data_IF_462389599938
#
_entry.id   IF_462389599938
#
_cell.length_a   1.000
_cell.length_b   1.000
_cell.length_c   1.000
_cell.angle_alpha   90.00
_cell.angle_beta   90.00
_cell.angle_gamma   90.00
#
_symmetry.space_group_name_H-M   'P 1'
#
loop_
_entity.id
_entity.type
_entity.pdbx_description
1 polymer ?
#
# COMPACT_ATOMS: atom_id res chain seq x y z
N UNK A 1 -24.33 7.59 -16.11
CA UNK A 1 -22.33 6.75 -15.92
C UNK A 1 -23.03 7.04 -14.24
N UNK A 2 -22.43 6.01 -13.31
CA UNK A 2 -22.35 6.06 -12.22
C UNK A 2 -20.63 6.94 -11.87
N UNK A 3 -20.33 8.08 -11.58
CA UNK A 3 -19.00 8.18 -11.36
C UNK A 3 -18.58 7.60 -9.84
N UNK A 4 -17.73 6.68 -10.82
CA UNK A 4 -16.58 5.92 -9.26
C UNK A 4 -15.62 7.10 -8.71
N UNK A 5 -16.15 6.78 -7.77
CA UNK A 5 -15.04 7.60 -6.67
C UNK A 5 -13.96 6.75 -6.26
N UNK A 6 -12.76 7.13 -7.02
CA UNK A 6 -11.41 6.97 -6.79
C UNK A 6 -10.86 5.22 -7.48
N UNK A 7 -9.54 5.20 -7.13
CA UNK A 7 -8.93 3.82 -7.95
C UNK A 7 -9.46 2.37 -7.56
N UNK A 8 -9.87 1.76 -8.31
CA UNK A 8 -9.80 0.72 -8.16
C UNK A 8 -8.72 -0.33 -8.03
N UNK A 9 -8.88 -1.80 -7.17
CA UNK A 9 -8.43 -2.48 -7.44
C UNK A 9 -6.79 -2.55 -7.99
N UNK A 10 -7.08 -3.09 -9.01
CA UNK A 10 -6.35 -2.91 -10.14
C UNK A 10 -5.36 -1.96 -10.57
N UNK A 11 -6.02 -0.90 -10.56
CA UNK A 11 -5.32 0.77 -10.57
C UNK A 11 -4.49 0.60 -9.62
N UNK A 12 -4.91 0.40 -8.26
CA UNK A 12 -4.10 0.70 -7.18
C UNK A 12 -2.77 -0.58 -7.26
N UNK A 13 -2.96 -1.91 -7.80
CA UNK A 13 -1.82 -2.36 -8.27
C UNK A 13 -0.49 -2.20 -9.19
N UNK A 14 -1.75 -1.27 -10.26
CA UNK A 14 -0.71 -1.14 -10.72
C UNK A 14 0.22 0.29 -10.29
N UNK A 15 -0.32 1.39 -9.62
CA UNK A 15 0.56 2.11 -9.45
C UNK A 15 1.16 1.98 -8.08
N UNK A 16 1.17 0.75 -7.54
CA UNK A 16 2.53 -0.16 -6.63
C UNK A 16 3.15 -0.28 -7.33
N UNK A 17 2.95 -1.19 -8.80
CA UNK A 17 3.96 -1.30 -9.44
C UNK A 17 4.88 -0.31 -9.94
N UNK A 18 4.35 0.45 -10.32
CA UNK A 18 4.75 1.71 -10.75
C UNK A 18 5.70 2.37 -9.24
N UNK A 19 5.59 2.50 -8.35
CA UNK A 19 6.13 3.02 -7.62
C UNK A 19 7.27 3.12 -7.01
N UNK A 20 8.04 1.48 -7.48
CA UNK A 20 9.02 0.99 -7.71
C UNK A 20 10.01 1.60 -8.65
N UNK A 21 9.34 2.62 -9.54
CA UNK A 21 10.62 3.19 -10.45
C UNK A 21 10.58 4.42 -9.81
N UNK A 22 10.21 5.32 -8.82
CA UNK A 22 10.62 6.50 -8.55
C UNK A 22 11.90 6.82 -8.26
N UNK A 23 12.62 6.14 -7.54
CA UNK A 23 14.09 6.11 -7.03
C UNK A 23 14.99 6.20 -9.04
N UNK A 24 14.23 5.74 -9.84
CA UNK A 24 14.86 5.53 -11.01
C UNK A 24 14.45 6.81 -12.27
N UNK A 25 13.42 7.39 -11.28
CA UNK A 25 13.30 8.92 -12.07
C UNK A 25 12.52 7.78 -13.49
N UNK A 26 11.91 7.15 -13.22
CA UNK A 26 11.04 6.52 -14.37
C UNK A 26 9.57 7.94 -14.86
N UNK A 27 9.43 7.88 -16.14
CA UNK A 27 8.36 8.86 -16.34
C UNK A 27 6.80 8.39 -15.85
N UNK A 28 6.54 7.65 -15.53
CA UNK A 28 5.12 7.33 -14.98
C UNK A 28 5.21 7.49 -13.66
N UNK A 29 6.47 7.81 -12.96
CA UNK A 29 5.92 8.65 -11.46
C UNK A 29 6.65 9.89 -11.34
N UNK A 30 6.73 10.55 -12.50
CA UNK A 30 6.89 12.39 -12.25
C UNK A 30 5.59 12.88 -12.05
N UNK A 31 5.76 14.08 -11.60
CA UNK A 31 4.70 15.17 -11.22
C UNK A 31 3.93 15.16 -12.49
N UNK A 32 2.62 15.01 -12.99
CA UNK A 32 2.33 15.09 -14.03
C UNK A 32 0.67 14.22 -14.51
N UNK A 33 0.28 14.70 -15.35
CA UNK A 33 -0.56 13.89 -16.44
C UNK A 33 0.04 12.61 -16.58
N UNK A 34 -0.72 11.48 -16.56
CA UNK A 34 0.08 9.81 -16.90
C UNK A 34 -1.24 8.95 -17.64
N UNK A 35 -0.45 7.76 -18.49
CA UNK A 35 -1.87 6.70 -18.83
C UNK A 35 -1.57 5.93 -18.31
N UNK A 36 -2.16 4.87 -17.80
CA UNK A 36 -2.04 3.05 -17.29
C UNK A 36 -1.17 2.51 -18.61
N UNK A 37 -0.94 1.41 -18.59
CA UNK A 37 -0.06 0.70 -19.42
C UNK A 37 -1.43 0.16 -20.05
N UNK A 38 -2.60 -0.27 -19.30
CA UNK A 38 -3.38 -0.76 -19.89
C UNK A 38 -4.65 0.63 -19.91
N UNK A 39 -4.49 0.58 -21.55
CA UNK A 39 -5.42 2.12 -21.75
C UNK A 39 -6.92 1.98 -21.42
N UNK A 40 -7.57 1.22 -20.88
CA UNK A 40 -8.64 0.55 -20.38
C UNK A 40 -8.69 1.23 -18.98
N UNK A 41 -7.58 1.62 -18.66
CA UNK A 41 -7.71 1.45 -16.91
C UNK A 41 -7.63 3.29 -16.91
N UNK A 42 -7.09 4.15 -18.42
CA UNK A 42 -7.44 5.25 -18.34
C UNK A 42 -6.18 6.26 -18.01
N UNK A 43 -6.26 7.14 -17.06
CA UNK A 43 -5.49 7.92 -16.67
C UNK A 43 -5.21 8.48 -15.38
N UNK A 44 -4.14 8.93 -14.83
CA UNK A 44 -4.01 9.52 -13.49
C UNK A 44 -2.89 10.76 -13.63
N UNK A 45 -3.22 11.41 -12.19
CA UNK A 45 -2.03 12.41 -11.74
C UNK A 45 -0.63 11.57 -10.50
N UNK A 46 0.08 12.07 -11.02
CA UNK A 46 1.28 12.28 -10.06
C UNK A 46 1.37 13.64 -9.63
N UNK A 47 0.32 13.48 -8.51
CA UNK A 47 0.43 15.30 -7.81
C UNK A 47 2.40 15.60 -6.78
N UNK A 48 2.99 14.54 -6.05
CA UNK A 48 3.75 14.56 -5.55
C UNK A 48 5.07 12.93 -5.70
N UNK A 49 6.43 12.93 -5.62
CA UNK A 49 6.59 11.79 -5.70
C UNK A 49 8.25 12.17 -4.75
N UNK A 50 8.43 10.93 -4.07
CA UNK A 50 9.89 11.41 -3.32
C UNK A 50 10.37 10.38 -3.18
N UNK A 51 11.80 10.74 -3.13
CA UNK A 51 13.23 9.49 -2.66
C UNK A 51 13.72 10.06 -1.78
N UNK A 52 14.23 9.12 -1.64
CA UNK A 52 15.33 9.51 0.05
C UNK A 52 16.37 8.34 -0.48
N UNK A 53 17.89 8.70 -1.21
CA UNK A 53 19.03 7.62 -1.03
C UNK A 53 19.29 7.05 0.27
N UNK A 54 19.36 7.77 0.96
CA UNK A 54 19.81 7.64 2.24
C UNK A 54 18.88 6.40 3.10
N UNK A 55 17.63 6.12 2.63
CA UNK A 55 17.26 4.82 3.25
C UNK A 55 16.05 4.38 2.31
N UNK A 56 16.55 4.74 1.13
CA UNK A 56 16.01 3.79 0.28
C UNK A 56 14.10 3.94 0.22
N UNK A 57 13.84 4.99 0.60
CA UNK A 57 12.36 5.31 0.45
C UNK A 57 12.04 5.68 -0.88
N UNK A 58 10.98 5.13 -1.07
CA UNK A 58 10.08 5.61 -2.55
C UNK A 58 8.52 5.64 -2.46
N UNK A 59 7.89 6.86 -2.53
CA UNK A 59 6.64 6.61 -2.57
C UNK A 59 5.33 8.13 -3.28
N UNK A 60 4.49 8.20 -3.20
CA UNK A 60 3.96 8.95 -4.69
C UNK A 60 2.62 9.42 -3.90
N UNK A 61 1.95 10.12 -4.28
CA UNK A 61 0.79 10.85 -4.05
C UNK A 61 0.05 10.96 -5.40
N UNK A 62 -1.43 10.13 -5.77
CA UNK A 62 -1.69 9.85 -7.42
C UNK A 62 -3.39 10.98 -6.81
N UNK A 63 -4.04 10.90 -7.82
CA UNK A 63 -5.36 10.97 -7.88
C UNK A 63 -6.06 10.53 -9.49
N UNK A 64 -7.04 10.28 -9.05
CA UNK A 64 -7.59 9.76 -10.97
C UNK A 64 -7.77 11.31 -11.59
N UNK A 65 -7.42 11.20 -13.03
CA UNK A 65 -8.19 12.48 -14.09
C UNK A 65 -9.45 12.02 -14.22
N UNK A 66 -10.31 13.41 -13.55
CA UNK A 66 -11.60 14.10 -13.74
C UNK A 66 -11.35 14.69 -15.11
N UNK A 67 -12.44 15.17 -15.28
CA UNK A 67 -12.89 16.42 -16.29
C UNK A 67 -12.38 17.71 -15.87
N UNK A 68 -12.37 17.98 -14.92
CA UNK A 68 -11.81 19.17 -14.11
C UNK A 68 -10.18 18.91 -13.90
N UNK A 69 -9.46 18.37 -14.03
CA UNK A 69 -7.89 17.48 -13.49
C UNK A 69 -8.45 16.68 -12.22
N UNK A 70 -7.34 16.68 -11.96
CA UNK A 70 -7.23 15.86 -10.79
C UNK A 70 -7.78 15.82 -9.47
N UNK A 71 -8.57 14.61 -9.05
CA UNK A 71 -9.84 14.37 -8.52
C UNK A 71 -9.07 14.45 -6.74
N UNK A 72 -9.05 15.81 -6.40
CA UNK A 72 -8.37 16.18 -5.15
C UNK A 72 -9.44 15.77 -4.20
N UNK A 73 -10.12 15.20 -3.89
CA UNK A 73 -11.05 14.61 -2.92
C UNK A 73 -10.89 12.97 -2.51
N UNK A 74 -10.06 12.07 -3.34
CA UNK A 74 -9.52 10.74 -3.82
C UNK A 74 -8.51 11.07 -3.84
N UNK A 75 -7.78 11.16 -3.24
CA UNK A 75 -5.63 10.83 -2.70
C UNK A 75 -5.87 9.56 -2.99
N UNK A 76 -4.55 9.05 -3.43
CA UNK A 76 -3.60 8.04 -3.11
C UNK A 76 -2.48 8.77 -2.71
N UNK A 77 -2.01 7.36 -1.69
CA UNK A 77 -0.90 7.95 -0.93
C UNK A 77 0.03 6.43 -1.55
N UNK A 78 0.68 5.95 -2.33
CA UNK A 78 1.43 4.80 -2.62
C UNK A 78 2.85 4.85 -2.12
N UNK A 79 2.95 3.99 -1.37
CA UNK A 79 4.63 3.50 -0.82
C UNK A 79 5.58 2.25 -1.91
N UNK A 80 6.54 2.46 -1.94
CA UNK A 80 7.16 1.24 -3.35
C UNK A 80 7.67 0.17 -1.81
N UNK A 81 7.38 -1.17 -2.11
CA UNK A 81 8.53 -2.15 -1.56
C UNK A 81 9.88 -1.88 -1.42
N UNK A 82 10.71 -2.98 -1.10
CA UNK A 82 12.39 -3.20 -1.32
C UNK A 82 12.36 -3.32 -2.65
N UNK A 83 13.75 -2.68 -3.24
CA UNK A 83 13.93 -3.81 -4.56
C UNK A 83 14.72 -5.26 -3.81
N UNK A 84 13.74 -6.05 -4.30
CA UNK A 84 14.01 -7.22 -3.52
C UNK A 84 14.89 -8.35 -4.49
N UNK A 85 15.58 -7.54 -5.51
CA UNK A 85 16.44 -8.46 -6.35
C UNK A 85 17.67 -8.76 -6.13
N UNK A 86 18.08 -8.16 -5.40
CA UNK A 86 19.88 -8.24 -4.93
C UNK A 86 20.11 -9.32 -4.48
N UNK A 87 19.20 -9.68 -2.90
CA UNK A 87 19.71 -10.72 -2.35
C UNK A 87 18.62 -10.66 -0.78
N UNK A 88 17.52 -12.32 -1.55
CA UNK A 88 16.40 -12.49 -0.51
C UNK A 88 16.79 -12.84 0.98
N UNK A 89 17.78 -13.13 1.17
CA UNK A 89 18.14 -13.49 2.78
C UNK A 89 18.64 -12.64 3.64
N UNK A 90 19.56 -11.54 3.14
CA UNK A 90 19.48 -10.13 4.11
C UNK A 90 18.31 -9.95 4.13
N UNK A 91 17.39 -9.50 2.95
CA UNK A 91 16.31 -8.68 2.98
C UNK A 91 15.22 -9.32 3.71
N UNK A 92 15.39 -10.16 4.25
CA UNK A 92 14.47 -10.51 5.61
C UNK A 92 14.62 -9.89 6.71
N UNK A 93 15.76 -9.64 7.06
CA UNK A 93 16.30 -9.29 8.01
C UNK A 93 16.07 -7.55 7.47
N UNK A 94 16.33 -6.73 6.54
CA UNK A 94 16.27 -5.59 6.93
C UNK A 94 14.29 -4.99 6.90
N UNK A 95 13.72 -6.48 6.00
CA UNK A 95 12.19 -6.35 6.28
C UNK A 95 11.86 -6.67 7.99
N UNK A 96 12.38 -6.96 8.69
CA UNK A 96 12.35 -6.83 10.08
C UNK A 96 12.50 -5.56 10.91
N UNK A 97 13.79 -4.95 10.20
CA UNK A 97 14.16 -3.66 11.04
C UNK A 97 14.03 -2.38 10.32
N UNK A 98 13.17 -2.72 8.89
CA UNK A 98 12.73 -1.53 8.16
C UNK A 98 11.48 -0.49 8.75
N UNK A 99 10.65 -1.13 9.68
CA UNK A 99 9.66 -0.16 10.46
C UNK A 99 10.21 0.34 12.15
N UNK A 100 11.97 -0.18 12.17
CA UNK A 100 12.09 0.35 13.32
C UNK A 100 13.46 1.61 13.05
N UNK A 101 13.28 2.62 13.65
CA UNK A 101 14.27 3.68 14.04
C UNK A 101 15.68 3.19 13.81
N UNK A 102 16.23 4.03 12.82
CA UNK A 102 17.55 3.79 12.50
C UNK A 102 18.22 4.28 13.53
N UNK A 103 19.11 3.02 13.70
CA UNK A 103 20.51 3.76 14.95
C UNK A 103 21.44 4.37 14.84
N UNK A 104 21.60 5.26 13.54
CA UNK A 104 22.61 6.16 13.27
C UNK A 104 21.71 7.74 13.55
N UNK A 105 20.23 7.59 13.82
CA UNK A 105 20.01 9.04 13.80
C UNK A 105 19.28 9.72 12.37
N UNK A 106 19.76 9.21 11.39
CA UNK A 106 18.84 9.53 10.05
C UNK A 106 17.09 9.15 10.21
N UNK A 107 16.23 9.49 9.54
CA UNK A 107 14.73 9.65 9.55
C UNK A 107 14.56 8.35 8.52
N UNK A 108 14.39 7.22 9.43
CA UNK A 108 13.87 6.01 9.02
C UNK A 108 12.63 6.32 7.65
N UNK A 109 12.35 4.86 6.92
CA UNK A 109 11.35 4.95 6.27
C UNK A 109 9.98 5.26 6.51
N UNK A 110 9.82 4.87 7.99
CA UNK A 110 8.80 5.34 8.43
C UNK A 110 7.78 6.87 8.42
N UNK A 111 9.07 7.34 8.80
CA UNK A 111 9.27 8.83 8.68
C UNK A 111 9.04 9.76 7.63
N UNK A 112 9.67 8.66 6.69
CA UNK A 112 9.31 9.56 5.24
C UNK A 112 8.15 9.27 4.92
N UNK A 113 7.55 8.11 4.95
CA UNK A 113 5.94 7.88 4.81
C UNK A 113 5.36 8.32 5.31
N UNK A 114 5.69 8.77 6.72
CA UNK A 114 4.47 9.92 7.58
C UNK A 114 5.07 11.67 7.05
N UNK A 115 5.68 12.41 6.14
CA UNK A 115 5.82 13.00 5.61
C UNK A 115 5.23 13.39 4.37
N UNK A 116 5.01 12.31 3.46
CA UNK A 116 4.57 11.82 2.35
C UNK A 116 2.74 11.94 2.30
N UNK A 117 2.51 11.35 3.65
CA UNK A 117 0.65 11.36 4.35
C UNK A 117 0.83 12.54 4.57
N UNK A 118 0.95 13.56 5.65
CA UNK A 118 0.99 14.91 5.57
C UNK A 118 0.92 15.44 4.49
N UNK A 119 1.79 15.93 3.77
CA UNK A 119 1.16 16.25 2.69
C UNK A 119 0.42 15.86 1.78
N UNK A 120 -0.06 14.76 1.53
CA UNK A 120 -1.56 14.17 0.99
C UNK A 120 -2.83 14.58 1.66
N UNK A 121 -2.71 14.43 2.71
CA UNK A 121 -4.02 15.06 3.99
C UNK A 121 -3.76 16.80 3.79
N UNK A 122 -3.32 17.59 4.31
CA UNK A 122 -2.83 18.79 3.51
C UNK A 122 -3.52 19.20 2.01
N UNK A 123 -2.93 18.47 1.34
CA UNK A 123 -2.90 18.92 -0.33
C UNK A 123 -5.03 18.34 -0.33
N UNK A 124 -5.18 17.54 0.33
CA UNK A 124 -6.98 17.30 0.09
C UNK A 124 -7.80 18.32 0.96
N UNK A 125 -7.36 18.58 2.10
CA UNK A 125 -7.78 19.65 2.96
C UNK A 125 -7.93 20.86 2.24
N UNK A 126 -6.96 21.49 1.69
CA UNK A 126 -6.50 22.56 0.78
C UNK A 126 -7.25 22.41 -0.80
N UNK A 127 -7.44 21.63 -1.41
CA UNK A 127 -7.81 21.68 -2.28
C UNK A 127 -9.87 20.96 -2.43
N UNK A 128 -9.83 20.12 -1.45
CA UNK A 128 -11.41 19.74 -1.91
C UNK A 128 -12.52 19.71 -0.36
N UNK A 129 -11.20 20.81 0.84
CA UNK A 129 -12.22 20.99 2.01
C UNK A 129 -12.20 19.49 2.99
N UNK A 130 -11.88 18.66 2.40
CA UNK A 130 -11.99 17.18 3.30
C UNK A 130 -10.66 16.58 3.11
N UNK A 131 -9.97 16.15 4.25
CA UNK A 131 -8.95 14.49 4.25
C UNK A 131 -9.42 13.09 3.89
N UNK A 132 -11.21 13.24 3.87
CA UNK A 132 -11.65 11.50 4.60
C UNK A 132 -11.54 10.81 3.24
N UNK A 133 -11.47 10.87 1.79
CA UNK A 133 -11.48 9.95 1.07
C UNK A 133 -9.78 10.19 0.35
N UNK A 134 -8.69 10.49 1.60
CA UNK A 134 -7.39 9.77 1.45
C UNK A 134 -7.06 8.43 1.69
N UNK A 135 -6.24 7.76 0.98
CA UNK A 135 -6.00 6.08 0.98
C UNK A 135 -4.59 5.52 0.63
N UNK A 136 -4.48 5.28 1.86
CA UNK A 136 -2.75 4.23 1.81
C UNK A 136 -3.03 2.75 0.26
N UNK A 137 -1.75 3.04 -0.25
CA UNK A 137 -1.35 1.97 -0.61
C UNK A 137 0.10 1.04 -0.60
N UNK A 138 0.19 0.09 -1.02
CA UNK A 138 1.59 -0.49 -1.42
C UNK A 138 1.65 -1.88 -1.09
N UNK A 139 2.86 -2.15 -1.67
CA UNK A 139 3.32 -3.92 -1.94
C UNK A 139 4.58 -3.67 -1.09
N UNK A 140 4.09 -5.80 -0.57
CA UNK A 140 5.43 -5.76 0.61
C UNK A 140 5.69 -4.58 1.26
N UNK A 141 7.30 -4.16 1.57
CA UNK A 141 7.04 -3.39 2.71
C UNK A 141 6.27 -2.26 2.29
N UNK A 142 5.72 -1.53 1.20
CA UNK A 142 5.49 -0.52 1.37
C UNK A 142 4.30 -0.56 1.73
N UNK A 143 3.46 -1.74 1.53
CA UNK A 143 2.24 -2.56 2.21
C UNK A 143 1.96 -2.01 3.77
N UNK A 144 3.18 -2.50 4.38
CA UNK A 144 3.35 -2.30 6.06
C UNK A 144 3.69 -0.84 6.02
N UNK A 145 4.26 0.30 5.52
CA UNK A 145 4.24 1.40 5.32
C UNK A 145 2.77 2.19 5.46
N UNK A 146 2.41 1.78 4.19
CA UNK A 146 0.67 2.17 3.90
C UNK A 146 -0.09 1.75 5.56
N UNK A 147 -0.31 0.75 5.79
CA UNK A 147 -0.84 0.41 6.98
C UNK A 147 -0.42 0.77 8.66
N UNK A 148 1.04 1.31 8.53
CA UNK A 148 1.01 2.11 10.02
C UNK A 148 0.57 3.54 9.54
N UNK A 149 0.57 3.82 8.43
CA UNK A 149 -0.03 5.62 8.09
C UNK A 149 -1.37 5.23 8.30
N UNK A 150 -1.82 4.45 7.64
CA UNK A 150 -3.63 4.27 7.62
C UNK A 150 -4.01 4.27 8.98
N UNK A 151 -3.23 3.12 10.27
CA UNK A 151 -3.87 3.16 11.61
C UNK A 151 -3.39 4.45 12.36
N UNK A 152 -2.19 4.94 11.73
CA UNK A 152 -2.24 5.84 12.28
C UNK A 152 -3.22 7.37 12.10
N UNK A 153 -3.30 7.29 11.01
CA UNK A 153 -4.52 8.66 10.75
C UNK A 153 -5.91 8.22 10.34
N UNK A 154 -6.45 7.09 11.02
CA UNK A 154 -7.33 6.21 10.75
C UNK A 154 -8.17 6.42 9.39
N UNK A 155 -8.05 6.32 8.79
CA UNK A 155 -7.69 5.80 7.11
C UNK A 155 -7.60 5.11 6.42
N UNK A 156 -8.49 4.60 5.18
CA UNK A 156 -8.32 3.46 4.91
C UNK A 156 -7.29 2.73 4.20
N UNK A 157 -6.88 1.58 4.32
CA UNK A 157 -5.84 1.11 3.68
C UNK A 157 -6.21 -0.03 2.53
N UNK A 158 -5.79 -0.03 1.51
CA UNK A 158 -5.99 -1.75 0.54
C UNK A 158 -4.42 -1.65 0.02
N UNK A 159 -3.59 -3.19 0.58
CA UNK A 159 -2.28 -2.79 -0.15
C UNK A 159 -2.17 -4.68 -0.01
N UNK A 160 -1.00 -4.93 -0.77
CA UNK A 160 -0.73 -6.24 -1.42
C UNK A 160 0.25 -6.82 -0.96
N UNK A 161 0.23 -8.10 -0.50
CA UNK A 161 0.93 -9.18 0.31
C UNK A 161 1.73 -7.66 1.34
N UNK A 162 1.46 -7.66 2.19
CA UNK A 162 1.94 -6.85 2.85
C UNK A 162 2.79 -7.94 4.00
N UNK A 163 3.67 -6.74 4.12
CA UNK A 163 5.09 -7.10 5.51
C UNK A 163 4.20 -6.18 6.85
N UNK A 164 3.40 -7.58 7.72
CA UNK A 164 2.34 -6.80 8.45
C UNK A 164 3.43 -5.96 9.39
N UNK A 165 2.93 -4.80 9.82
CA UNK A 165 3.43 -3.98 10.94
C UNK A 165 3.27 -4.67 12.47
N UNK A 166 2.28 -5.23 12.52
CA UNK A 166 1.57 -5.54 13.81
C UNK A 166 2.05 -4.98 14.98
N UNK A 167 3.58 -6.09 15.21
CA UNK A 167 4.38 -5.67 16.42
C UNK A 167 5.00 -4.16 16.52
N UNK A 168 5.29 -3.28 15.34
CA UNK A 168 5.88 -2.24 15.79
C UNK A 168 4.42 -0.86 15.97
N UNK A 169 3.41 -1.75 15.86
CA UNK A 169 2.52 -0.55 16.06
C UNK A 169 2.11 -0.33 17.44
N UNK A 170 1.60 1.25 17.42
CA UNK A 170 1.44 1.44 19.57
C UNK A 170 0.23 1.14 19.75
N UNK A 171 -0.09 1.26 20.88
CA UNK A 171 -1.17 0.83 21.38
C UNK A 171 -2.56 1.22 21.22
N UNK A 172 -2.07 2.91 20.87
CA UNK A 172 -3.45 3.26 19.55
C UNK A 172 -3.90 2.85 18.39
N UNK A 173 -2.62 3.10 17.67
CA UNK A 173 -2.81 2.20 16.63
C UNK A 173 -3.38 0.52 16.48
N UNK A 174 -2.92 -0.15 17.32
CA UNK A 174 -4.09 -1.13 17.62
C UNK A 174 -4.97 -1.19 17.84
N UNK A 175 -5.74 -0.59 18.60
CA UNK A 175 -6.88 -0.40 19.39
C UNK A 175 -7.43 0.40 17.99
N UNK A 176 -7.17 1.26 17.08
CA UNK A 176 -7.99 1.92 15.65
C UNK A 176 -8.04 0.48 14.83
N UNK A 177 -7.09 -0.30 14.48
CA UNK A 177 -6.98 -1.65 14.21
C UNK A 177 -7.74 -2.45 14.27
N UNK A 178 -8.04 -2.97 15.32
CA UNK A 178 -9.03 -3.55 16.16
C UNK A 178 -10.28 -3.53 15.71
N UNK A 179 -11.29 -1.97 16.10
CA UNK A 179 -11.98 -0.84 16.03
C UNK A 179 -12.76 -1.17 14.51
N UNK A 180 -11.44 -1.57 13.71
CA UNK A 180 -12.39 -1.30 12.18
C UNK A 180 -11.87 -3.09 11.54
N UNK A 181 -11.50 -4.19 12.17
CA UNK A 181 -11.43 -5.21 11.66
C UNK A 181 -12.67 -5.75 11.84
N UNK A 182 -13.00 -6.17 10.22
CA UNK A 182 -13.82 -6.50 8.97
C UNK A 182 -14.61 -5.90 8.85
N UNK A 183 -14.67 -4.53 9.02
CA UNK A 183 -15.09 -3.29 8.24
C UNK A 183 -15.07 -3.27 6.54
N UNK A 184 -13.26 -3.28 6.64
CA UNK A 184 -13.10 -3.14 5.18
C UNK A 184 -12.24 -1.84 5.02
N UNK A 185 -11.98 -1.58 6.22
CA UNK A 185 -10.99 -0.28 7.17
C UNK A 185 -9.04 -0.75 5.73
N UNK A 186 -8.89 -1.90 7.04
CA UNK A 186 -7.68 -1.55 6.29
C UNK A 186 -7.75 -3.05 5.86
N UNK A 187 -7.05 -3.26 4.68
CA UNK A 187 -7.61 -4.86 3.55
C UNK A 187 -6.26 -5.27 2.98
N UNK A 188 -5.72 -6.66 3.37
CA UNK A 188 -4.27 -6.96 2.48
C UNK A 188 -4.79 -8.04 2.05
N UNK A 189 -4.52 -7.97 0.46
CA UNK A 189 -5.02 -8.98 -0.59
C UNK A 189 -3.72 -9.62 -0.38
N UNK A 190 -3.75 -10.46 -0.68
CA UNK A 190 -2.51 -11.79 -0.42
C UNK A 190 -3.02 -13.06 -1.14
N UNK A 191 -1.68 -13.78 -1.98
CA UNK A 191 -2.23 -14.71 -2.84
C UNK A 191 -1.52 -15.83 -1.14
N UNK A 192 -1.83 -16.81 -1.94
CA UNK A 192 -2.10 -18.07 -1.21
C UNK A 192 0.04 -18.94 -1.06
N UNK A 193 0.24 -18.54 -2.16
CA UNK A 193 1.32 -18.90 -2.18
C UNK A 193 2.29 -18.04 -1.71
N UNK A 194 2.84 -16.77 -1.18
CA UNK A 194 3.37 -15.32 -0.61
C UNK A 194 3.96 -16.58 0.26
N UNK A 195 5.57 -17.02 -0.18
CA UNK A 195 6.45 -17.12 0.27
C UNK A 195 7.33 -15.77 1.23
N UNK A 196 7.65 -14.89 0.31
CA UNK A 196 8.23 -13.61 1.03
C UNK A 196 7.81 -13.42 2.22
N UNK A 197 6.37 -12.68 2.17
CA UNK A 197 5.95 -11.93 3.55
C UNK A 197 5.15 -13.15 4.36
N UNK A 198 4.87 -14.16 4.14
CA UNK A 198 4.64 -15.46 4.65
C UNK A 198 5.84 -16.21 5.62
N UNK A 199 6.79 -15.56 5.24
CA UNK A 199 7.77 -15.74 6.28
C UNK A 199 8.37 -14.85 6.80
N UNK A 200 8.52 -13.84 6.55
CA UNK A 200 8.73 -11.87 7.23
C UNK A 200 7.15 -12.13 8.13
N UNK A 201 5.94 -12.25 8.03
CA UNK A 201 5.05 -11.99 8.60
C UNK A 201 5.03 -13.36 9.62
N UNK A 202 5.23 -14.05 9.38
CA UNK A 202 5.49 -15.65 11.07
C UNK A 202 6.63 -15.10 11.71
N UNK A 203 7.42 -14.19 11.16
CA UNK A 203 8.34 -13.35 12.55
C UNK A 203 8.24 -11.81 13.05
N UNK A 204 7.54 -11.29 12.16
CA UNK A 204 6.74 -10.03 12.49
C UNK A 204 5.83 -9.91 13.32
N UNK A 205 4.79 -10.80 12.93
CA UNK A 205 3.38 -10.24 13.92
C UNK A 205 3.10 -11.98 14.29
N UNK A 206 3.81 -12.56 14.58
CA UNK A 206 2.94 -14.10 14.76
C UNK A 206 2.39 -14.87 13.83
N UNK A 207 1.36 -15.91 14.34
CA UNK A 207 0.55 -16.31 13.41
C UNK A 207 -0.95 -15.94 13.95
N UNK A 208 -0.88 -14.96 14.59
CA UNK A 208 -2.37 -14.62 15.22
C UNK A 208 -2.92 -13.31 14.82
N UNK A 209 -1.73 -12.36 15.00
CA UNK A 209 -2.32 -10.71 14.78
C UNK A 209 -2.07 -10.20 13.88
N UNK A 210 -2.86 -9.50 13.20
CA UNK A 210 -2.99 -8.22 12.04
C UNK A 210 -2.94 -7.21 12.02
N UNK A 211 -2.65 -6.51 11.35
CA UNK A 211 -2.56 -5.07 11.05
C UNK A 211 -3.76 -4.65 10.21
N UNK A 212 -4.43 -5.76 9.42
CA UNK A 212 -4.99 -5.45 8.20
C UNK A 212 -6.23 -7.36 8.03
N UNK A 213 -7.83 -7.15 7.43
CA UNK A 213 -8.01 -7.87 7.10
C UNK A 213 -7.25 -8.78 5.64
N UNK A 214 -7.47 -9.91 5.94
CA UNK A 214 -6.54 -10.50 4.51
C UNK A 214 -7.70 -10.87 4.15
N UNK A 215 -7.46 -10.44 2.65
CA UNK A 215 -8.34 -11.05 1.63
C UNK A 215 -7.51 -12.21 0.67
N UNK A 216 -7.97 -13.36 0.71
CA UNK A 216 -7.29 -14.49 -0.13
C UNK A 216 -7.61 -14.42 -1.81
N UNK A 217 -6.55 -14.09 -2.68
CA UNK A 217 -6.90 -13.63 -4.00
C UNK A 217 -6.28 -15.39 -4.80
N UNK A 218 -6.65 -16.66 -3.53
CA UNK A 218 -5.59 -17.59 -4.51
C UNK A 218 -4.38 -17.82 -4.30
N UNK A 219 -3.87 -18.68 -5.33
CA UNK A 219 -2.57 -18.77 -5.72
C UNK A 219 -2.13 -17.96 -7.30
N UNK A 220 -0.99 -17.12 -7.11
CA UNK A 220 -0.48 -16.90 -8.12
C UNK A 220 0.53 -17.38 -8.94
N UNK A 221 0.39 -17.42 -10.53
CA UNK A 221 1.36 -18.41 -11.56
C UNK A 221 2.43 -18.84 -10.90
N UNK A 222 3.50 -17.63 -10.49
CA UNK A 222 4.40 -17.77 -9.76
C UNK A 222 5.27 -18.44 -9.05
N UNK A 223 6.19 -19.57 -8.84
CA UNK A 223 6.40 -20.08 -7.79
C UNK A 223 6.57 -19.46 -6.28
N UNK A 224 6.61 -18.19 -6.14
CA UNK A 224 6.46 -17.50 -5.16
C UNK A 224 5.43 -17.13 -4.71
N UNK A 225 4.66 -16.28 -5.92
CA UNK A 225 3.38 -15.85 -4.93
C UNK A 225 3.54 -14.33 -4.61
N UNK A 226 4.46 -13.65 -5.04
CA UNK A 226 4.87 -12.66 -3.98
C UNK A 226 4.47 -11.59 -5.35
N UNK A 227 4.32 -11.12 -6.64
CA UNK A 227 4.47 -9.84 -7.34
C UNK A 227 3.36 -9.36 -7.62
N UNK A 228 3.32 -8.51 -8.14
CA UNK A 228 1.78 -7.38 -7.94
C UNK A 228 1.47 -8.08 -9.35
N UNK A 229 1.90 -8.61 -10.54
CA UNK A 229 1.45 -8.81 -11.33
C UNK A 229 1.08 -10.65 -11.48
N UNK A 230 1.05 -11.42 -10.33
CA UNK A 230 0.23 -12.56 -10.03
C UNK A 230 -1.29 -12.29 -9.64
N UNK A 231 -1.46 -11.43 -9.44
CA UNK A 231 -3.17 -10.87 -9.13
C UNK A 231 -4.20 -10.89 -10.30
N UNK A 232 -5.11 -11.81 -10.27
CA UNK A 232 -6.24 -11.59 -11.09
C UNK A 232 -7.13 -10.42 -11.05
N UNK A 233 -8.35 -9.63 -12.01
CA UNK A 233 -8.88 -8.64 -12.24
C UNK A 233 -10.22 -8.77 -12.28
N UNK A 234 -11.37 -8.67 -11.84
CA UNK A 234 -12.26 -9.14 -13.11
C UNK A 234 -12.84 -7.79 -13.96
N UNK A 235 -13.95 -7.31 -14.87
CA UNK A 235 -13.81 -6.58 -15.38
C UNK A 235 -14.24 -5.28 -15.16
N UNK A 236 -14.61 -5.14 -13.67
CA UNK A 236 -14.49 -3.95 -12.73
C UNK A 236 -13.40 -3.57 -12.21
N UNK A 237 -12.25 -3.98 -12.39
CA UNK A 237 -11.19 -4.08 -12.00
C UNK A 237 -10.92 -4.16 -10.72
N UNK A 238 -11.51 -4.81 -10.05
CA UNK A 238 -11.80 -5.44 -8.60
C UNK A 238 -10.97 -7.13 -8.72
N UNK A 239 -10.63 -7.24 -7.73
CA UNK A 239 -9.35 -8.27 -7.47
C UNK A 239 -10.05 -9.93 -6.98
N UNK A 240 -9.69 -10.59 -8.00
CA UNK A 240 -10.30 -11.72 -7.93
C UNK A 240 -10.32 -12.62 -6.62
N UNK A 241 -11.22 -13.02 -5.78
CA UNK A 241 -11.08 -13.38 -4.52
C UNK A 241 -11.48 -15.04 -4.36
N UNK A 242 -10.53 -15.85 -3.86
CA UNK A 242 -11.36 -17.30 -3.19
C UNK A 242 -12.53 -17.08 -3.23
N UNK A 243 -13.29 -16.38 -2.11
CA UNK A 243 -14.45 -16.02 -1.54
C UNK A 243 -14.36 -15.37 -0.64
N UNK A 244 -15.06 -14.30 -0.19
CA UNK A 244 -14.89 -13.59 1.36
C UNK A 244 -15.04 -14.84 1.83
N UNK A 245 -13.90 -15.09 2.20
CA UNK A 245 -13.83 -16.21 3.41
C UNK A 245 -14.48 -15.23 4.58
N UNK A 246 -15.82 -15.81 5.46
CA UNK A 246 -16.33 -15.46 6.42
C UNK A 246 -15.48 -15.42 7.21
N UNK A 247 -15.47 -13.60 7.97
CA UNK A 247 -15.42 -13.61 9.21
C UNK A 247 -15.48 -14.71 10.03
N UNK A 248 -14.46 -15.71 10.09
CA UNK A 248 -14.05 -16.27 11.04
C UNK A 248 -13.50 -15.37 11.93
N UNK A 249 -13.96 -14.58 12.87
CA UNK A 249 -13.42 -14.22 13.78
C UNK A 249 -12.51 -14.81 14.27
N UNK A 250 -11.05 -14.15 14.22
CA UNK A 250 -9.59 -14.40 14.50
C UNK A 250 -10.14 -14.56 15.70
N UNK A 251 -10.31 -15.73 16.59
CA UNK A 251 -9.92 -15.79 18.11
C UNK A 251 -8.33 -15.17 18.24
N UNK A 252 -8.28 -14.33 19.08
CA UNK A 252 -7.45 -13.75 19.44
C UNK A 252 -6.79 -14.44 20.36
#
# INVERSE_FOLDING_TARGET
MQVRTGFTTQQLNMLCQYSYGIGRGDVKTRPGLHWFEDPTLGSYWVLRSRYCPENGFEGMIAAQNMEEGPDYAHLVVVYAGTNLRDDPRHDIHAALTCFLPPLNGEPGQTQQAGILARQALDLARHKAGTDRGVLFTGHSMGGGLALIQAAEQDLPARVFCAADPWRVLGQEQRKRVARHYGDGKFLDYRLGNDRVTGTANRLLSGQADRSACVVWCGKGPSRFGHWLGDFDFDQGGEVLAETPTTLAEYPR
#
